data_IF_070550146620
#
_entry.id   IF_070550146620
#
_cell.length_a   1.000
_cell.length_b   1.000
_cell.length_c   1.000
_cell.angle_alpha   90.00
_cell.angle_beta   90.00
_cell.angle_gamma   90.00
#
_symmetry.space_group_name_H-M   'P 1'
#
loop_
_entity.id
_entity.type
_entity.pdbx_description
1 polymer ?
#
# COMPACT_ATOMS: atom_id res chain seq x y z
N UNK A 1 28.29 57.79 12.41
CA UNK A 1 28.87 56.50 11.20
C UNK A 1 27.18 55.87 11.06
N UNK A 2 26.90 55.56 9.98
CA UNK A 2 25.37 54.83 9.22
C UNK A 2 25.89 53.42 9.47
N UNK A 3 24.97 52.80 10.16
CA UNK A 3 24.87 51.98 10.30
C UNK A 3 24.73 50.51 9.26
N UNK A 4 25.59 50.09 8.91
CA UNK A 4 25.48 48.80 7.61
C UNK A 4 24.38 47.73 7.61
N UNK A 5 23.00 48.83 7.45
CA UNK A 5 21.90 47.92 6.79
C UNK A 5 22.06 46.65 6.31
N UNK A 6 23.03 46.77 5.08
CA UNK A 6 22.99 45.11 4.47
C UNK A 6 23.92 43.93 5.54
N UNK A 7 24.25 44.21 6.42
CA UNK A 7 24.73 43.35 7.66
C UNK A 7 23.44 43.28 8.64
N UNK A 8 22.98 44.33 8.77
CA UNK A 8 21.69 43.78 9.76
C UNK A 8 20.54 43.34 8.72
N UNK A 9 20.34 43.38 7.53
CA UNK A 9 19.43 42.32 6.66
C UNK A 9 19.75 41.15 6.82
N UNK A 10 20.94 40.57 6.59
CA UNK A 10 21.38 39.65 6.38
C UNK A 10 21.22 38.78 7.89
N UNK A 11 21.40 39.56 8.70
CA UNK A 11 21.17 38.67 9.84
C UNK A 11 20.00 38.44 10.38
N UNK A 12 18.92 39.34 10.08
CA UNK A 12 17.55 38.83 9.86
C UNK A 12 17.00 37.83 9.28
N UNK A 13 17.46 37.59 8.11
CA UNK A 13 17.34 36.99 6.97
C UNK A 13 17.71 35.46 7.40
N UNK A 14 19.07 35.45 7.95
CA UNK A 14 18.99 33.58 8.42
C UNK A 14 18.24 33.43 9.89
N UNK A 15 18.17 34.11 10.54
CA UNK A 15 17.54 33.99 12.26
C UNK A 15 15.82 34.06 11.36
N UNK A 16 15.22 34.29 9.97
CA UNK A 16 14.04 34.21 9.67
C UNK A 16 14.01 32.26 9.01
N UNK A 17 14.96 32.56 8.51
CA UNK A 17 15.12 30.80 7.79
C UNK A 17 15.18 29.92 8.76
N UNK A 18 16.15 29.87 10.16
CA UNK A 18 16.32 29.19 11.33
C UNK A 18 14.79 29.11 12.02
N UNK A 19 14.25 30.07 11.68
CA UNK A 19 12.78 29.94 12.25
C UNK A 19 11.53 29.43 11.74
N UNK A 20 12.15 29.38 10.15
CA UNK A 20 11.02 28.78 9.54
C UNK A 20 11.87 27.20 9.15
N UNK A 21 12.88 26.93 9.60
CA UNK A 21 13.17 25.57 9.77
C UNK A 21 12.61 24.73 10.73
N UNK A 22 12.69 25.46 11.71
CA UNK A 22 11.69 25.15 13.01
C UNK A 22 10.56 25.06 13.24
N UNK A 23 10.21 25.65 12.22
CA UNK A 23 8.28 25.42 12.25
C UNK A 23 8.42 24.57 11.46
N UNK A 24 8.57 24.00 9.79
CA UNK A 24 8.63 23.41 9.16
C UNK A 24 8.53 22.05 9.91
N UNK A 25 9.69 21.46 10.53
CA UNK A 25 10.09 20.59 11.09
C UNK A 25 9.04 20.25 12.28
N UNK A 26 8.79 21.22 12.57
CA UNK A 26 7.06 20.37 14.01
C UNK A 26 6.75 19.72 13.45
N UNK A 27 6.10 19.42 11.83
CA UNK A 27 5.33 18.89 11.38
C UNK A 27 6.20 17.29 11.19
N UNK A 28 6.96 17.31 10.95
CA UNK A 28 8.16 16.28 10.40
C UNK A 28 8.32 15.08 12.05
N UNK A 29 8.39 16.22 13.12
CA UNK A 29 8.59 15.92 14.38
C UNK A 29 7.27 15.08 14.70
N UNK A 30 5.98 15.78 14.73
CA UNK A 30 4.60 15.40 15.10
C UNK A 30 4.56 14.09 14.19
N UNK A 31 4.57 13.82 12.90
CA UNK A 31 4.46 12.65 11.96
C UNK A 31 5.39 11.38 12.69
N UNK A 32 6.70 11.62 12.99
CA UNK A 32 7.91 10.53 13.56
C UNK A 32 7.54 10.37 15.12
N UNK A 33 6.57 11.21 16.05
CA UNK A 33 6.05 10.77 17.25
C UNK A 33 5.21 10.17 17.14
N UNK A 34 3.82 10.23 16.13
CA UNK A 34 2.55 9.48 15.86
C UNK A 34 3.05 7.84 15.16
N UNK A 35 4.20 8.18 14.64
CA UNK A 35 4.40 6.37 14.20
C UNK A 35 5.27 5.92 15.13
N UNK A 36 6.29 6.40 15.77
CA UNK A 36 6.79 6.07 16.66
C UNK A 36 6.04 5.62 18.24
N UNK A 37 4.86 6.43 18.07
CA UNK A 37 4.12 5.81 19.00
C UNK A 37 2.93 4.60 18.89
N UNK A 38 3.04 4.83 17.51
CA UNK A 38 2.58 3.51 16.88
C UNK A 38 2.86 2.37 16.80
N UNK A 39 4.37 2.26 16.66
CA UNK A 39 5.47 1.35 16.98
C UNK A 39 5.59 1.09 18.70
N UNK A 40 5.76 1.89 19.31
CA UNK A 40 5.77 1.70 21.14
C UNK A 40 4.49 0.86 21.43
N UNK A 41 3.33 1.04 21.13
CA UNK A 41 2.11 0.49 21.63
C UNK A 41 2.23 -0.82 20.83
N UNK A 42 2.45 -1.08 19.57
CA UNK A 42 3.03 -2.48 19.06
C UNK A 42 4.00 -3.66 19.78
N UNK A 43 4.73 -2.84 20.41
CA UNK A 43 6.03 -3.58 20.88
C UNK A 43 5.56 -5.02 22.10
N UNK A 44 4.38 -5.09 22.73
CA UNK A 44 3.57 -5.89 23.65
C UNK A 44 2.67 -6.86 22.33
N UNK A 45 2.51 -5.95 20.90
CA UNK A 45 0.99 -6.98 20.38
C UNK A 45 1.97 -8.40 20.17
N UNK A 46 1.17 -9.08 20.15
CA UNK A 46 1.17 -10.32 18.93
C UNK A 46 1.54 -9.98 17.58
N UNK A 47 1.92 -11.05 16.37
CA UNK A 47 2.45 -10.68 15.45
C UNK A 47 1.11 -10.38 14.31
N UNK A 48 0.18 -11.07 14.74
CA UNK A 48 -1.69 -11.09 13.67
C UNK A 48 -2.11 -9.38 14.77
N UNK A 49 -1.90 -9.21 15.94
CA UNK A 49 -2.83 -7.79 16.45
C UNK A 49 -1.85 -6.82 15.83
N UNK A 50 0.18 -6.78 15.30
CA UNK A 50 0.82 -5.97 14.84
C UNK A 50 0.23 -5.70 13.31
N UNK A 51 -0.18 -7.19 12.37
CA UNK A 51 -0.93 -6.74 10.93
C UNK A 51 -2.30 -6.23 11.14
N UNK A 52 -2.96 -6.66 12.43
CA UNK A 52 -4.27 -5.76 11.98
C UNK A 52 -3.97 -4.05 12.33
N UNK A 53 -3.57 -4.07 13.37
CA UNK A 53 -2.94 -2.14 13.28
C UNK A 53 -2.23 -1.30 11.66
N UNK A 54 -1.39 -2.08 11.35
CA UNK A 54 -0.79 -1.65 10.27
C UNK A 54 -1.52 -1.95 9.24
N UNK A 55 -2.31 -3.01 8.80
CA UNK A 55 -3.18 -3.42 7.69
C UNK A 55 -4.61 -3.16 7.64
N UNK A 56 -5.16 -3.59 9.02
CA UNK A 56 -6.96 -2.96 8.86
C UNK A 56 -7.66 -3.90 8.46
N UNK A 57 -8.85 -3.56 8.24
CA UNK A 57 -9.62 -4.62 7.43
C UNK A 57 -9.00 -5.24 5.69
N UNK A 58 -7.92 -4.99 5.38
CA UNK A 58 -7.46 -5.57 4.63
C UNK A 58 -6.74 -7.06 5.13
N UNK A 59 -6.37 -6.70 6.03
CA UNK A 59 -5.97 -8.44 7.21
C UNK A 59 -6.93 -8.95 6.88
N UNK A 60 -7.79 -8.83 7.30
CA UNK A 60 -9.09 -9.36 7.73
C UNK A 60 -9.49 -10.25 5.80
N UNK A 61 -9.27 -9.61 5.08
CA UNK A 61 -9.81 -9.92 3.45
C UNK A 61 -8.60 -10.89 3.31
N UNK A 62 -7.45 -11.12 3.95
CA UNK A 62 -6.60 -11.92 2.90
C UNK A 62 -6.73 -12.88 3.69
N UNK A 63 -7.83 -12.65 5.23
CA UNK A 63 -7.88 -14.29 6.37
C UNK A 63 -8.73 -14.91 5.41
N UNK A 64 -10.32 -14.63 4.45
CA UNK A 64 -11.16 -14.68 4.37
C UNK A 64 -10.69 -15.20 2.95
N UNK A 65 -9.89 -14.64 2.19
CA UNK A 65 -9.70 -15.41 1.14
C UNK A 65 -8.35 -17.08 1.55
N UNK A 66 -7.90 -16.83 2.22
CA UNK A 66 -6.96 -17.73 2.87
C UNK A 66 -8.03 -19.40 3.07
N UNK A 67 -9.16 -18.87 3.72
CA UNK A 67 -10.07 -20.16 4.00
C UNK A 67 -11.06 -20.32 2.66
N UNK A 68 -11.08 -19.55 1.68
CA UNK A 68 -12.16 -19.90 0.65
C UNK A 68 -11.29 -20.56 -1.00
N UNK A 69 -10.02 -20.15 -0.83
CA UNK A 69 -9.29 -20.07 -1.97
C UNK A 69 -8.33 -21.40 -1.96
N UNK A 70 -8.68 -22.35 -2.55
CA UNK A 70 -7.49 -23.66 -2.52
C UNK A 70 -6.14 -23.01 -2.78
N UNK A 71 -4.79 -23.56 -2.14
CA UNK A 71 -3.59 -23.42 -2.02
C UNK A 71 -2.71 -23.62 -3.45
N UNK A 72 -3.41 -24.26 -4.15
CA UNK A 72 -3.05 -24.32 -5.50
C UNK A 72 -3.43 -23.31 -7.33
N UNK A 73 -4.18 -22.50 -6.09
CA UNK A 73 -5.17 -21.45 -7.32
C UNK A 73 -4.51 -20.28 -8.10
N UNK A 74 -4.69 -20.33 -8.92
CA UNK A 74 -4.31 -18.67 -9.31
C UNK A 74 -5.09 -17.76 -9.41
N UNK A 75 -4.85 -16.80 -9.01
CA UNK A 75 -5.97 -15.51 -8.57
C UNK A 75 -5.41 -14.35 -9.06
N UNK A 76 -6.89 -13.30 -9.09
CA UNK A 76 -6.44 -12.40 -10.34
C UNK A 76 -7.16 -11.04 -9.26
N UNK A 77 -6.01 -10.72 -8.36
CA UNK A 77 -6.20 -9.01 -7.79
C UNK A 77 -6.50 -8.15 -8.63
N UNK A 78 -7.86 -7.46 -8.58
CA UNK A 78 -8.39 -6.41 -9.32
C UNK A 78 -7.97 -4.88 -7.85
N UNK A 79 -7.03 -4.40 -8.30
CA UNK A 79 -6.43 -3.34 -7.31
C UNK A 79 -5.63 -2.33 -8.42
N UNK A 80 -6.11 -0.97 -8.01
CA UNK A 80 -4.94 -0.20 -8.43
C UNK A 80 -3.80 -0.02 -7.30
N UNK A 81 -3.55 -0.41 -6.27
CA UNK A 81 -2.54 0.27 -5.41
C UNK A 81 -1.48 -1.01 -5.47
N UNK A 82 -0.70 -0.89 -5.81
CA UNK A 82 0.82 -1.64 -5.74
C UNK A 82 0.87 -2.58 -4.33
N UNK A 83 0.74 -1.52 -3.35
CA UNK A 83 0.99 -2.58 -1.46
C UNK A 83 0.34 -3.36 -1.55
N UNK A 84 -0.78 -3.02 -2.36
CA UNK A 84 -1.97 -4.23 -1.84
C UNK A 84 -1.51 -5.78 -2.92
N UNK A 85 -1.17 -5.49 -3.92
CA UNK A 85 -0.18 -6.51 -4.68
C UNK A 85 0.59 -7.77 -4.02
N UNK A 86 1.38 -7.11 -3.19
CA UNK A 86 2.83 -7.46 -2.85
C UNK A 86 1.98 -7.92 -1.00
N UNK A 87 1.22 -7.67 -0.85
CA UNK A 87 0.90 -8.34 0.54
C UNK A 87 -0.02 -9.27 -0.23
N UNK A 88 -1.01 -9.21 -0.47
CA UNK A 88 -1.73 -10.85 -1.43
C UNK A 88 -0.89 -11.52 -1.66
N UNK A 89 0.33 -11.10 -2.46
CA UNK A 89 1.06 -12.55 -2.88
C UNK A 89 1.91 -13.03 -1.80
N UNK A 90 2.25 -12.43 -0.72
CA UNK A 90 3.38 -12.52 0.16
C UNK A 90 2.42 -13.50 1.02
N UNK A 91 1.12 -13.24 1.89
CA UNK A 91 0.38 -13.67 2.28
C UNK A 91 -0.44 -14.72 1.82
N UNK A 92 -0.90 -14.92 0.77
CA UNK A 92 -1.57 -15.84 -0.15
C UNK A 92 -0.91 -17.19 -0.43
N UNK A 93 0.43 -16.99 -0.11
CA UNK A 93 1.31 -18.04 -0.19
C UNK A 93 0.71 -19.47 -0.15
N UNK A 94 0.59 -20.65 -0.85
CA UNK A 94 1.35 -20.83 -2.26
C UNK A 94 0.73 -20.27 -3.45
N UNK A 95 -0.63 -19.99 -3.19
CA UNK A 95 -1.45 -19.13 -4.02
C UNK A 95 -0.68 -18.20 -5.15
N UNK A 96 -1.17 -18.71 -6.57
CA UNK A 96 -0.52 -17.53 -7.54
C UNK A 96 -0.97 -16.45 -7.69
N UNK A 97 -0.79 -14.68 -7.12
CA UNK A 97 -1.77 -13.68 -7.31
C UNK A 97 -0.92 -12.73 -8.77
N UNK A 98 -1.69 -12.82 -9.63
CA UNK A 98 -1.39 -11.94 -10.30
C UNK A 98 -2.48 -10.71 -10.25
N UNK A 99 -2.17 -9.60 -10.91
CA UNK A 99 -2.75 -8.11 -10.92
C UNK A 99 -2.74 -7.59 -12.79
N UNK A 100 -3.30 -6.56 -12.80
CA UNK A 100 -3.59 -5.75 -14.09
C UNK A 100 -2.39 -5.04 -13.43
N UNK A 101 -1.12 -4.59 -14.09
CA UNK A 101 -0.04 -3.77 -13.63
C UNK A 101 -0.49 -2.33 -13.49
N UNK A 102 0.35 -1.35 -12.31
CA UNK A 102 0.53 -0.31 -12.47
C UNK A 102 1.55 0.31 -12.99
N UNK A 103 2.91 -1.17 -12.67
CA UNK A 103 4.65 -1.07 -13.26
C UNK A 103 4.86 -2.27 -13.57
N UNK A 104 5.79 -2.16 -14.90
CA UNK A 104 6.41 -2.97 -15.50
C UNK A 104 6.91 -4.17 -15.54
N UNK A 105 7.35 -4.06 -14.03
CA UNK A 105 8.97 -5.15 -13.63
C UNK A 105 8.28 -6.66 -12.92
N UNK A 106 7.08 -6.22 -12.68
CA UNK A 106 6.71 -7.28 -11.46
C UNK A 106 5.56 -8.41 -11.84
N UNK A 107 5.95 -9.55 -12.76
CA UNK A 107 5.16 -10.30 -13.10
C UNK A 107 3.23 -9.72 -13.77
N UNK A 108 3.32 -8.29 -14.33
CA UNK A 108 2.19 -7.61 -15.19
C UNK A 108 1.61 -8.29 -16.04
N UNK A 109 0.56 -8.96 -16.14
CA UNK A 109 0.15 -9.64 -17.42
C UNK A 109 -0.39 -8.62 -18.65
N UNK A 110 -0.17 -7.42 -18.63
CA UNK A 110 0.30 -6.18 -20.09
C UNK A 110 1.06 -5.35 -19.97
N UNK A 111 1.93 -5.21 -20.90
CA UNK A 111 3.04 -4.41 -21.05
C UNK A 111 2.25 -2.98 -21.57
N UNK A 112 1.50 -2.65 -22.00
CA UNK A 112 0.64 -1.20 -22.36
C UNK A 112 -0.26 -1.08 -21.77
N UNK A 113 -0.66 -0.28 -21.49
CA UNK A 113 -1.99 0.84 -20.46
C UNK A 113 -3.17 0.37 -21.36
N UNK A 114 -3.90 -0.83 -21.73
CA UNK A 114 -4.71 -1.22 -22.70
C UNK A 114 -5.76 -1.67 -21.44
N UNK A 115 -7.34 -1.69 -21.09
CA UNK A 115 -7.86 -1.86 -20.30
C UNK A 115 -8.05 -3.35 -20.67
N UNK A 116 -7.43 -4.30 -19.72
CA UNK A 116 -7.24 -5.78 -19.53
C UNK A 116 -8.91 -5.80 -19.73
N UNK A 117 -9.00 -7.01 -20.92
CA UNK A 117 -10.47 -7.25 -20.91
C UNK A 117 -10.13 -8.42 -20.51
N UNK A 118 -10.90 -9.11 -19.27
CA UNK A 118 -11.09 -10.51 -18.69
C UNK A 118 -11.42 -11.34 -19.00
N UNK A 119 -11.61 -11.42 -20.25
CA UNK A 119 -11.80 -12.94 -21.34
C UNK A 119 -11.97 -13.74 -20.76
N UNK A 120 -12.65 -15.00 -21.76
CA UNK A 120 -12.25 -16.22 -20.96
C UNK A 120 -11.19 -16.58 -21.56
N UNK A 121 -10.60 -16.40 -22.86
CA UNK A 121 -9.24 -16.95 -23.26
C UNK A 121 -8.10 -16.59 -21.86
N UNK A 122 -8.25 -15.13 -21.87
CA UNK A 122 -6.75 -14.50 -20.87
C UNK A 122 -6.87 -15.54 -19.37
N UNK A 123 -8.32 -16.05 -19.32
CA UNK A 123 -8.87 -15.97 -17.76
C UNK A 123 -8.00 -18.22 -18.11
N UNK A 124 -8.24 -18.93 -18.98
CA UNK A 124 -7.91 -19.72 -19.06
C UNK A 124 -6.44 -20.02 -19.47
N UNK A 125 -6.09 -19.31 -20.22
CA UNK A 125 -4.44 -19.14 -20.73
C UNK A 125 -3.58 -18.89 -19.70
N UNK A 126 -4.17 -18.03 -18.41
CA UNK A 126 -3.04 -17.73 -17.15
C UNK A 126 -3.84 -18.89 -15.96
N UNK A 127 -4.85 -19.89 -16.35
CA UNK A 127 -5.22 -20.37 -15.03
C UNK A 127 -5.61 -19.72 -14.30
N UNK A 128 -6.70 -18.74 -13.97
CA UNK A 128 -6.99 -17.77 -13.35
C UNK A 128 -8.33 -18.31 -12.73
N UNK A 129 -8.49 -18.97 -11.88
CA UNK A 129 -9.95 -19.52 -10.91
C UNK A 129 -10.50 -19.04 -10.35
N UNK A 130 -9.74 -17.68 -9.88
CA UNK A 130 -10.53 -16.46 -9.01
C UNK A 130 -10.11 -15.38 -9.35
N UNK A 131 -11.27 -14.33 -8.86
CA UNK A 131 -11.17 -12.90 -8.70
C UNK A 131 -11.64 -12.43 -7.35
N UNK A 132 -10.45 -11.79 -6.93
CA UNK A 132 -10.47 -10.79 -5.87
C UNK A 132 -10.66 -9.46 -6.13
N UNK A 133 -11.21 -8.85 -5.16
CA UNK A 133 -11.18 -7.29 -5.21
C UNK A 133 -11.52 -6.58 -3.27
N UNK A 134 -10.84 -6.25 -3.07
CA UNK A 134 -10.88 -4.83 -1.69
C UNK A 134 -11.18 -3.77 -1.71
N UNK A 135 -12.43 -2.97 -1.51
CA UNK A 135 -12.92 -1.88 -1.59
C UNK A 135 -12.47 -1.03 -0.19
N UNK A 136 -11.10 -0.78 -0.49
CA UNK A 136 -11.01 0.52 0.96
C UNK A 136 -11.92 1.62 1.18
N UNK A 137 -12.79 2.18 0.66
CA UNK A 137 -13.60 3.25 0.64
C UNK A 137 -14.99 2.72 1.30
N UNK A 138 -15.58 1.48 0.79
CA UNK A 138 -16.52 0.85 1.27
C UNK A 138 -16.46 0.24 1.64
N UNK A 139 -15.39 -0.44 2.63
CA UNK A 139 -14.97 -1.63 3.56
C UNK A 139 -15.28 -2.47 3.17
N UNK A 140 -15.46 -3.09 2.02
CA UNK A 140 -16.37 -4.05 1.48
C UNK A 140 -15.29 -4.87 0.18
N UNK A 141 -15.41 -6.22 0.34
CA UNK A 141 -14.66 -7.09 -0.64
C UNK A 141 -15.28 -8.46 -1.45
N UNK A 142 -14.62 -8.74 -2.57
CA UNK A 142 -15.13 -9.81 -3.76
C UNK A 142 -14.48 -10.53 -3.55
N UNK A 143 -14.98 -11.96 -3.28
CA UNK A 143 -13.85 -13.09 -4.13
C UNK A 143 -15.22 -13.89 -4.52
N UNK A 144 -14.44 -14.15 -5.94
CA UNK A 144 -15.41 -15.00 -7.01
C UNK A 144 -14.61 -15.67 -7.56
N UNK A 145 -14.98 -17.36 -7.18
CA UNK A 145 -14.79 -18.57 -7.83
C UNK A 145 -15.04 -18.15 -9.92
N UNK A 146 -14.35 -18.53 -10.52
CA UNK A 146 -14.42 -18.51 -11.74
C UNK A 146 -14.60 -19.89 -12.15
N UNK A 147 -15.42 -19.97 -13.34
CA UNK A 147 -15.89 -21.12 -13.96
C UNK A 147 -15.47 -20.87 -15.23
N UNK A 148 -13.75 -21.43 -14.97
CA UNK A 148 -13.01 -22.01 -17.04
C UNK A 148 -13.77 -23.39 -17.49
#
# INVERSE_FOLDING_TARGET
>A
MMPNYKNIIKGISYILIIIWFFIAGKGLFAHMKIVKDAVMQTRNLSDEQIRLVIYGEFYKFIQECKKEIPEDATVFLITNNFFDYYYSTYYLYPRRVLINAPDKSVDGLVTKSISLNLDKEFLEKNNISYLIRYDREKDNFMIKKLKL
#
